data_IF_739275228350
#
_entry.id   IF_739275228350
#
_cell.length_a   1.000
_cell.length_b   1.000
_cell.length_c   1.000
_cell.angle_alpha   90.00
_cell.angle_beta   90.00
_cell.angle_gamma   90.00
#
_symmetry.space_group_name_H-M   'P 1'
#
loop_
_entity.id
_entity.type
_entity.pdbx_description
1 polymer ?
#
# COMPACT_ATOMS: atom_id res chain seq x y z
N UNK A 1 -8.69 -11.06 -5.53
CA UNK A 1 -9.37 -11.96 -4.88
C UNK A 1 -11.19 -11.75 -4.10
N UNK A 2 -11.02 -10.38 -4.30
CA UNK A 2 -12.87 -9.68 -3.50
C UNK A 2 -13.26 -10.55 -2.59
N UNK A 3 -11.66 -11.12 -1.57
CA UNK A 3 -12.36 -11.32 -0.14
C UNK A 3 -13.23 -10.35 0.80
N UNK A 4 -14.15 -10.00 1.56
CA UNK A 4 -14.90 -9.63 2.25
C UNK A 4 -14.16 -9.96 3.49
N UNK A 5 -13.38 -9.10 4.59
CA UNK A 5 -12.84 -9.22 5.55
C UNK A 5 -13.54 -9.23 6.83
N UNK A 6 -14.10 -10.70 7.18
CA UNK A 6 -14.52 -10.99 8.46
C UNK A 6 -14.32 -10.99 9.58
N UNK A 7 -12.75 -11.62 10.05
CA UNK A 7 -12.82 -11.16 11.25
C UNK A 7 -10.78 -10.99 11.19
N UNK A 8 -10.21 -10.56 11.99
CA UNK A 8 -9.01 -10.47 12.15
C UNK A 8 -8.35 -11.21 14.20
N UNK A 9 -7.21 -11.73 14.17
CA UNK A 9 -6.46 -12.03 15.40
C UNK A 9 -5.04 -11.16 15.71
N UNK A 10 -5.04 -10.72 16.25
CA UNK A 10 -3.92 -10.37 16.78
C UNK A 10 -2.59 -11.36 17.33
N UNK A 11 -0.79 -11.46 17.38
CA UNK A 11 -0.17 -11.69 18.05
C UNK A 11 1.12 -10.70 18.43
N UNK A 12 0.91 -10.20 20.04
CA UNK A 12 2.30 -9.39 19.91
C UNK A 12 2.99 -10.00 21.23
N UNK A 13 4.04 -10.19 20.40
CA UNK A 13 5.51 -10.38 21.52
C UNK A 13 6.37 -9.48 22.01
N UNK A 14 6.69 -9.15 23.43
CA UNK A 14 7.40 -7.72 24.06
C UNK A 14 8.25 -8.94 24.60
N UNK A 15 9.43 -8.16 24.93
CA UNK A 15 10.81 -8.28 25.60
C UNK A 15 10.28 -8.02 27.16
N UNK A 16 9.68 -6.84 26.96
CA UNK A 16 8.63 -6.69 28.66
C UNK A 16 7.75 -6.33 28.19
N UNK A 17 6.89 -6.65 29.24
CA UNK A 17 5.16 -6.29 29.00
C UNK A 17 4.77 -5.05 29.90
N UNK A 18 4.86 -4.08 28.84
CA UNK A 18 4.09 -2.61 29.20
C UNK A 18 2.54 -2.34 28.54
N UNK A 19 1.94 -2.60 30.38
CA UNK A 19 0.50 -2.38 29.59
C UNK A 19 -0.22 -1.21 28.91
N UNK A 20 0.47 -0.02 29.24
CA UNK A 20 -0.44 1.43 28.31
C UNK A 20 0.54 0.92 26.91
N UNK A 21 1.59 0.47 26.90
CA UNK A 21 2.01 -0.01 25.38
C UNK A 21 0.88 -0.99 24.59
N UNK A 22 0.77 -2.00 24.87
CA UNK A 22 0.18 -3.04 24.56
C UNK A 22 -1.34 -2.45 24.39
N UNK A 23 -1.73 -1.38 25.41
CA UNK A 23 -3.28 -0.89 24.80
C UNK A 23 -3.22 -0.51 23.73
N UNK A 24 -2.40 1.03 23.96
CA UNK A 24 -2.22 2.10 22.45
C UNK A 24 -1.82 0.63 21.19
N UNK A 25 -1.10 -0.12 21.05
CA UNK A 25 -0.66 -1.30 19.73
C UNK A 25 -2.37 -1.58 19.49
N UNK A 26 -2.90 -2.15 20.71
CA UNK A 26 -4.32 -2.67 20.60
C UNK A 26 -5.16 -1.73 19.93
N UNK A 27 -5.11 -0.50 20.33
CA UNK A 27 -6.64 0.20 19.96
C UNK A 27 -6.16 0.68 18.54
N UNK A 28 -4.83 0.52 17.88
CA UNK A 28 -4.49 0.83 16.64
C UNK A 28 -4.87 -0.58 15.68
N UNK A 29 -5.09 -1.43 16.32
CA UNK A 29 -5.23 -2.74 15.78
C UNK A 29 -6.87 -2.91 15.62
N UNK A 30 -7.96 -2.14 16.73
CA UNK A 30 -9.00 -1.62 16.50
C UNK A 30 -9.16 -1.07 15.48
N UNK A 31 -8.65 0.01 15.30
CA UNK A 31 -9.01 1.06 14.00
C UNK A 31 -8.66 0.71 12.91
N UNK A 32 -7.46 -0.25 12.54
CA UNK A 32 -7.29 -0.90 11.81
C UNK A 32 -8.38 -1.91 11.11
N UNK A 33 -9.10 -2.69 11.88
CA UNK A 33 -10.49 -3.69 11.68
C UNK A 33 -11.44 -2.59 11.69
N UNK A 34 -12.24 -1.59 12.04
CA UNK A 34 -12.86 -0.64 11.90
C UNK A 34 -12.51 -0.21 10.28
N UNK A 35 -11.90 0.60 9.83
CA UNK A 35 -11.31 0.53 8.54
C UNK A 35 -11.77 -0.49 7.39
N UNK A 36 -11.61 -1.53 7.81
CA UNK A 36 -11.35 -2.79 7.22
C UNK A 36 -12.79 -3.12 7.19
N UNK A 37 -13.53 -3.38 8.07
CA UNK A 37 -15.22 -3.71 8.07
C UNK A 37 -14.77 -4.81 9.09
N UNK A 38 -13.74 -5.21 9.34
CA UNK A 38 -13.78 -7.22 10.18
C UNK A 38 -13.83 -6.25 11.90
N UNK A 39 -14.42 -7.90 12.55
CA UNK A 39 -14.19 -8.25 13.84
C UNK A 39 -12.61 -7.70 14.35
N UNK A 40 -12.20 -7.62 15.50
CA UNK A 40 -11.16 -7.93 16.08
C UNK A 40 -11.82 -8.98 17.20
N UNK A 41 -11.53 -10.83 16.85
CA UNK A 41 -11.92 -11.38 17.78
C UNK A 41 -11.16 -11.92 18.81
N UNK A 42 -10.34 -11.97 19.27
CA UNK A 42 -8.96 -11.66 20.04
C UNK A 42 -7.80 -11.97 19.61
N UNK A 43 -6.72 -12.26 20.45
CA UNK A 43 -5.25 -11.72 20.13
C UNK A 43 -4.09 -12.24 21.86
N UNK A 44 -3.37 -12.81 21.23
CA UNK A 44 -2.08 -12.78 22.45
C UNK A 44 -1.20 -12.04 22.92
N UNK A 45 -0.69 -12.21 23.75
CA UNK A 45 0.50 -11.04 24.00
C UNK A 45 1.34 -11.91 25.15
N UNK A 46 2.19 -12.01 24.38
CA UNK A 46 3.70 -13.35 25.31
C UNK A 46 4.98 -11.99 25.39
N UNK A 47 5.69 -11.99 26.47
CA UNK A 47 6.76 -12.14 27.28
C UNK A 47 8.01 -12.90 26.22
N UNK A 48 9.10 -12.67 26.33
CA UNK A 48 9.94 -13.81 25.37
C UNK A 48 10.97 -12.71 26.18
N UNK A 49 11.49 -13.34 26.84
CA UNK A 49 13.12 -12.45 28.05
C UNK A 49 14.06 -13.20 27.62
N UNK A 50 14.90 -12.49 27.04
CA UNK A 50 16.28 -12.53 26.35
C UNK A 50 16.04 -13.29 24.91
N UNK A 51 14.82 -13.37 24.43
CA UNK A 51 14.66 -13.45 22.82
C UNK A 51 14.52 -11.67 22.51
N UNK A 52 14.06 -11.09 22.78
CA UNK A 52 13.88 -9.50 22.28
C UNK A 52 14.54 -8.85 23.56
N UNK A 53 14.64 -7.59 23.43
CA UNK A 53 15.08 -6.33 24.40
C UNK A 53 14.20 -5.88 25.36
N UNK A 54 13.99 -5.79 26.22
CA UNK A 54 12.99 -4.97 27.05
C UNK A 54 11.86 -4.08 26.26
N UNK A 55 12.59 -3.07 25.71
CA UNK A 55 11.85 -2.07 24.77
C UNK A 55 11.42 -2.67 23.35
N UNK A 56 11.70 -3.69 22.47
CA UNK A 56 11.48 -4.30 21.52
C UNK A 56 10.17 -5.23 21.71
N UNK A 57 9.26 -5.70 20.62
CA UNK A 57 7.87 -6.14 20.37
C UNK A 57 7.76 -6.66 18.95
N UNK A 58 7.36 -6.92 18.64
CA UNK A 58 6.88 -7.81 17.12
C UNK A 58 5.49 -7.69 17.20
N UNK A 59 4.61 -7.99 15.93
CA UNK A 59 3.32 -7.90 15.80
C UNK A 59 2.89 -8.78 14.62
N UNK A 60 2.57 -9.58 14.64
CA UNK A 60 1.85 -10.07 13.94
C UNK A 60 0.62 -10.43 13.39
N UNK A 61 -0.40 -10.31 12.56
CA UNK A 61 -1.72 -10.69 12.62
C UNK A 61 -1.85 -11.64 11.28
N UNK A 62 -3.40 -12.02 11.88
CA UNK A 62 -3.73 -13.42 10.99
C UNK A 62 -5.29 -12.65 10.59
N UNK A 63 -5.72 -12.29 9.14
CA UNK A 63 -7.39 -11.69 8.71
C UNK A 63 -7.94 -13.27 8.27
N UNK A 64 -9.05 -13.61 8.52
CA UNK A 64 -10.19 -14.85 7.56
C UNK A 64 -11.33 -13.46 6.80
N UNK A 65 -10.99 -13.99 5.77
CA UNK A 65 -12.18 -13.45 4.30
C UNK A 65 -13.26 -13.99 4.12
N UNK A 66 -14.06 -13.77 3.66
CA UNK A 66 -14.95 -14.89 2.53
C UNK A 66 -15.37 -13.96 1.53
N UNK A 67 -15.12 -15.21 0.20
CA UNK A 67 -15.95 -14.86 -0.79
C UNK A 67 -16.77 -16.32 -1.40
N UNK A 68 -17.70 -15.57 -2.36
CA UNK A 68 -18.38 -16.77 -2.80
C UNK A 68 -17.03 -17.08 -4.55
N UNK A 69 -17.24 -18.53 -4.60
CA UNK A 69 -16.42 -19.18 -5.38
C UNK A 69 -16.26 -18.75 -6.69
N UNK A 70 -17.75 -18.24 -7.22
CA UNK A 70 -18.09 -17.50 -8.42
C UNK A 70 -17.45 -16.64 -8.46
N UNK A 71 -17.17 -15.59 -7.50
CA UNK A 71 -17.25 -14.50 -7.72
C UNK A 71 -15.49 -13.88 -7.17
N UNK A 72 -14.83 -14.96 -7.26
CA UNK A 72 -13.08 -14.94 -7.13
C UNK A 72 -12.86 -13.97 -8.54
N UNK A 73 -12.14 -12.90 -7.95
CA UNK A 73 -11.25 -11.94 -8.98
C UNK A 73 -9.88 -13.16 -9.34
N UNK A 74 -9.94 -13.55 -10.59
CA UNK A 74 -9.18 -14.26 -11.38
C UNK A 74 -7.82 -12.96 -12.58
N UNK A 75 -6.70 -13.16 -12.68
CA UNK A 75 -6.06 -12.86 -13.40
C UNK A 75 -6.26 -12.58 -14.78
N UNK A 76 -7.23 -13.71 -15.22
CA UNK A 76 -7.68 -14.15 -16.93
C UNK A 76 -9.44 -13.15 -17.22
N UNK A 77 -9.28 -12.35 -15.95
CA UNK A 77 -10.49 -11.40 -16.52
C UNK A 77 -9.82 -10.49 -17.15
N UNK A 78 -8.87 -9.94 -17.07
CA UNK A 78 -7.51 -8.56 -17.53
C UNK A 78 -7.59 -8.87 -19.39
N UNK A 79 -8.40 -8.27 -19.91
CA UNK A 79 -8.00 -7.97 -21.13
C UNK A 79 -7.48 -6.79 -22.08
N UNK A 80 -7.56 -6.93 -23.04
CA UNK A 80 -6.58 -5.67 -24.05
C UNK A 80 -7.55 -5.21 -24.14
N UNK A 81 -7.38 -2.97 -24.09
CA UNK A 81 -8.20 -2.11 -23.77
C UNK A 81 -8.33 -1.75 -22.54
N UNK A 82 -8.60 -2.47 -21.04
CA UNK A 82 -8.29 -2.33 -19.98
C UNK A 82 -7.64 -1.17 -19.71
N UNK A 83 -8.72 -0.48 -18.26
CA UNK A 83 -7.78 0.86 -17.93
C UNK A 83 -7.27 0.60 -16.51
N UNK A 84 -6.29 1.12 -16.19
CA UNK A 84 -5.09 0.95 -15.11
C UNK A 84 -5.23 2.23 -14.46
N UNK A 85 -6.35 2.07 -13.27
CA UNK A 85 -6.48 3.26 -11.95
C UNK A 85 -5.61 2.53 -11.13
N UNK A 86 -5.11 4.11 -10.52
CA UNK A 86 -4.04 3.92 -9.29
C UNK A 86 -5.00 4.27 -8.43
N UNK A 87 -4.48 4.14 -7.10
CA UNK A 87 -5.28 4.68 -5.79
C UNK A 87 -3.90 5.33 -4.80
N UNK A 88 -4.10 6.20 -4.31
CA UNK A 88 -3.20 6.98 -3.73
C UNK A 88 -2.52 6.32 -2.23
N UNK A 89 -1.59 6.00 -2.32
CA UNK A 89 -0.83 6.07 -0.75
C UNK A 89 -1.04 6.82 0.40
N UNK A 90 -0.63 6.50 1.45
CA UNK A 90 -0.79 7.27 2.22
C UNK A 90 1.11 7.84 2.67
N UNK A 91 1.63 7.36 2.17
CA UNK A 91 3.47 7.99 2.40
C UNK A 91 4.22 6.26 2.24
N UNK A 92 4.78 5.91 2.48
CA UNK A 92 6.14 4.30 2.50
C UNK A 92 4.79 3.22 2.41
N UNK A 93 4.10 3.43 3.96
CA UNK A 93 3.09 2.46 4.10
C UNK A 93 3.83 1.50 5.03
N UNK A 94 4.10 0.43 4.66
CA UNK A 94 4.76 -0.97 5.90
C UNK A 94 6.11 -1.33 5.25
N UNK A 95 6.37 -0.87 4.04
CA UNK A 95 7.56 -1.33 3.19
C UNK A 95 8.55 -0.70 2.90
N UNK A 96 10.13 -1.10 2.76
CA UNK A 96 10.80 -0.40 2.37
C UNK A 96 11.73 0.31 4.10
N UNK A 97 11.24 0.19 5.05
CA UNK A 97 11.70 0.42 6.42
C UNK A 97 13.02 0.40 6.52
N UNK A 98 14.23 -1.24 6.17
CA UNK A 98 15.24 -1.02 6.48
C UNK A 98 15.48 0.25 5.64
N UNK A 99 15.88 0.32 4.11
CA UNK A 99 16.33 0.90 3.07
C UNK A 99 16.40 2.61 3.62
N UNK A 100 15.08 2.56 4.54
CA UNK A 100 14.61 4.29 4.82
C UNK A 100 15.78 4.43 6.06
N UNK A 101 15.54 3.75 7.17
CA UNK A 101 16.33 3.46 8.07
C UNK A 101 17.91 4.24 8.16
N UNK A 102 18.18 3.39 7.10
CA UNK A 102 19.62 2.96 6.37
C UNK A 102 20.23 4.67 5.99
N UNK A 103 19.45 5.18 4.65
CA UNK A 103 19.53 5.79 4.16
C UNK A 103 19.46 7.64 5.28
N UNK A 104 18.48 7.14 5.78
CA UNK A 104 18.24 8.96 6.53
C UNK A 104 18.78 8.83 7.60
N UNK A 105 18.85 7.40 8.52
CA UNK A 105 19.04 7.86 9.83
C UNK A 105 20.52 7.50 10.56
N UNK A 106 21.52 6.55 9.00
CA UNK A 106 22.51 6.43 9.39
C UNK A 106 23.18 7.13 8.32
N UNK A 107 23.02 7.11 6.76
CA UNK A 107 23.92 7.20 6.42
C UNK A 107 23.48 9.28 6.08
N UNK A 108 22.71 9.40 6.46
CA UNK A 108 21.41 11.08 6.01
C UNK A 108 22.27 11.31 7.24
N UNK A 109 21.88 10.90 8.65
CA UNK A 109 22.19 11.48 10.30
C UNK A 109 20.82 12.28 10.24
N UNK A 110 19.39 11.78 9.79
CA UNK A 110 18.59 13.03 9.84
C UNK A 110 17.90 12.68 11.55
N UNK A 111 17.84 13.12 12.49
CA UNK A 111 17.28 12.80 13.45
C UNK A 111 15.11 12.61 13.11
N UNK A 112 14.80 11.90 14.10
CA UNK A 112 13.29 11.73 14.05
C UNK A 112 12.71 13.31 14.26
N UNK A 113 12.77 14.52 15.29
CA UNK A 113 12.16 15.27 15.23
C UNK A 113 12.68 16.47 14.51
N UNK A 114 13.70 16.30 13.58
CA UNK A 114 13.69 17.01 12.11
C UNK A 114 12.76 17.23 11.82
N UNK A 115 12.01 18.83 11.88
CA UNK A 115 10.84 19.04 10.47
C UNK A 115 11.58 19.32 8.98
N UNK A 116 10.58 18.78 8.52
CA UNK A 116 11.19 18.67 6.90
C UNK A 116 10.14 19.72 6.31
N UNK A 117 10.65 20.57 5.27
CA UNK A 117 9.69 21.40 4.86
C UNK A 117 8.97 21.56 3.80
N UNK A 118 9.46 20.30 3.07
CA UNK A 118 8.40 19.47 2.28
C UNK A 118 7.21 18.87 2.54
N UNK A 119 7.47 18.25 3.88
CA UNK A 119 6.07 17.64 4.73
C UNK A 119 4.97 18.08 4.58
N UNK A 120 4.92 19.99 5.09
CA UNK A 120 3.83 20.23 5.06
C UNK A 120 4.61 21.35 6.88
N UNK A 121 3.11 21.88 6.97
CA UNK A 121 3.26 22.98 8.45
C UNK A 121 4.05 22.20 9.48
N UNK A 122 5.21 22.00 9.93
CA UNK A 122 5.81 21.84 11.48
C UNK A 122 6.07 20.31 11.11
N UNK A 123 5.54 19.55 9.90
CA UNK A 123 5.74 17.72 10.20
C UNK A 123 7.19 17.45 10.89
N UNK A 124 7.37 16.69 11.19
CA UNK A 124 8.90 16.25 11.58
C UNK A 124 8.82 14.63 10.68
N UNK A 125 10.06 14.81 10.50
CA UNK A 125 10.81 12.94 9.80
C UNK A 125 9.91 12.01 10.82
N UNK A 126 9.75 11.99 11.95
CA UNK A 126 9.13 11.02 12.81
C UNK A 126 7.78 10.83 12.35
N UNK A 127 7.02 11.66 12.08
CA UNK A 127 5.47 11.80 11.79
C UNK A 127 5.19 11.32 10.85
N UNK A 128 6.25 11.95 9.69
CA UNK A 128 5.78 11.54 8.40
C UNK A 128 6.17 10.05 8.10
N UNK A 129 7.04 9.07 8.97
CA UNK A 129 7.25 7.69 8.47
C UNK A 129 6.52 6.80 10.02
N UNK A 130 5.81 7.50 9.98
CA UNK A 130 4.90 6.54 11.14
C UNK A 130 3.38 7.01 10.15
N UNK A 131 3.51 7.82 9.44
CA UNK A 131 2.02 8.00 8.98
C UNK A 131 1.30 6.22 8.45
N UNK A 132 0.01 6.15 9.16
CA UNK A 132 -0.29 4.46 8.62
C UNK A 132 -0.57 4.23 7.79
N UNK A 133 -0.67 3.04 7.37
CA UNK A 133 -1.08 2.73 5.99
C UNK A 133 -2.52 2.90 5.52
N UNK A 134 -2.79 3.19 4.22
CA UNK A 134 -4.26 3.26 3.89
C UNK A 134 -4.55 2.40 4.06
N UNK A 135 -5.95 1.66 4.57
CA UNK A 135 -6.88 0.55 4.41
C UNK A 135 -7.61 0.70 3.36
N UNK A 136 -7.90 0.02 2.41
CA UNK A 136 -8.58 0.13 1.08
C UNK A 136 -10.32 -1.00 0.69
N UNK A 137 -9.93 -2.22 2.13
CA UNK A 137 -10.53 -3.16 1.88
C UNK A 137 -12.12 -2.95 1.74
N UNK A 138 -13.07 -2.11 2.34
CA UNK A 138 -13.86 -1.65 2.24
C UNK A 138 -14.24 -0.67 0.44
N UNK A 139 -13.53 0.27 0.28
CA UNK A 139 -13.68 0.94 -1.05
C UNK A 139 -13.46 0.00 -2.35
N UNK A 140 -12.19 -1.08 -2.05
CA UNK A 140 -12.60 -1.87 -3.10
C UNK A 140 -13.92 -3.02 -3.41
N UNK A 141 -14.12 -3.42 -2.25
CA UNK A 141 -15.32 -4.28 -2.20
C UNK A 141 -16.11 -3.40 -2.81
N UNK A 142 -16.36 -2.09 -2.08
CA UNK A 142 -17.70 -1.09 -3.01
C UNK A 142 -17.56 -0.78 -4.09
N UNK A 143 -16.06 -0.40 -4.58
CA UNK A 143 -15.74 -0.46 -6.29
C UNK A 143 -16.23 -1.63 -7.10
N UNK A 144 -16.22 -3.03 -6.68
CA UNK A 144 -16.25 -4.80 -7.33
C UNK A 144 -17.75 -4.36 -7.50
N UNK A 145 -18.79 -3.80 -6.17
CA UNK A 145 -20.30 -4.19 -6.70
C UNK A 145 -20.52 -3.28 -7.61
N UNK A 146 -19.94 -1.70 -7.64
CA UNK A 146 -20.43 -0.59 -8.50
C UNK A 146 -19.91 -0.91 -10.18
N UNK A 147 -18.71 -1.53 -10.12
CA UNK A 147 -17.73 -1.77 -11.58
C UNK A 147 -17.32 -2.80 -12.26
N UNK A 148 -17.38 -3.11 -13.13
CA UNK A 148 -16.61 -4.00 -14.04
C UNK A 148 -15.08 -4.06 -13.44
N UNK A 149 -14.59 -4.60 -12.36
CA UNK A 149 -13.22 -4.92 -11.90
C UNK A 149 -12.89 -5.89 -12.28
N UNK A 150 -11.88 -6.01 -13.09
CA UNK A 150 -11.10 -7.20 -13.80
C UNK A 150 -9.98 -7.90 -12.40
N UNK A 151 -9.26 -7.25 -11.89
CA UNK A 151 -8.67 -7.40 -10.74
C UNK A 151 -8.05 -6.35 -10.00
N UNK A 152 -7.33 -6.69 -8.86
CA UNK A 152 -6.86 -5.27 -7.95
C UNK A 152 -5.55 -5.84 -7.27
N UNK A 153 -4.49 -4.84 -7.41
CA UNK A 153 -3.45 -4.87 -7.10
C UNK A 153 -2.57 -3.97 -6.13
N UNK A 154 -2.44 -4.54 -4.90
CA UNK A 154 -2.10 -4.27 -3.43
C UNK A 154 -0.29 -4.13 -3.38
N UNK A 155 0.03 -2.93 -3.53
CA UNK A 155 1.73 -2.24 -3.47
C UNK A 155 2.06 -2.37 -2.27
N UNK A 156 2.75 -3.39 -2.28
CA UNK A 156 3.24 -3.81 -1.24
C UNK A 156 5.58 -3.66 -1.81
N UNK A 157 5.84 -4.98 -0.85
CA UNK A 157 7.19 -4.93 -0.89
C UNK A 157 7.61 -5.42 -2.88
N UNK A 158 8.41 -5.16 -3.03
CA UNK A 158 8.59 -5.38 -4.44
C UNK A 158 7.61 -4.64 -5.85
N UNK A 159 7.42 -3.52 -5.17
CA UNK A 159 7.03 -1.51 -5.79
C UNK A 159 5.84 -2.00 -6.78
N UNK A 160 5.68 -1.21 -7.93
CA UNK A 160 4.78 -1.34 -8.67
C UNK A 160 4.81 -2.59 -9.42
N UNK A 161 6.06 -2.29 -10.69
CA UNK A 161 6.29 -3.63 -11.09
C UNK A 161 5.99 -4.73 -10.39
N UNK A 162 6.52 -5.29 -9.32
CA UNK A 162 6.25 -6.53 -8.90
C UNK A 162 5.35 -6.74 -8.03
N UNK A 163 4.08 -5.78 -8.23
CA UNK A 163 2.95 -6.21 -7.57
C UNK A 163 2.02 -7.02 -8.80
N UNK A 164 1.91 -5.67 -9.72
CA UNK A 164 0.88 -5.52 -10.65
C UNK A 164 1.13 -6.61 -11.82
N UNK A 165 2.63 -7.14 -11.91
CA UNK A 165 2.70 -8.12 -12.59
C UNK A 165 1.82 -9.62 -12.17
N UNK A 166 1.51 -9.75 -11.16
CA UNK A 166 0.82 -10.46 -10.55
C UNK A 166 -0.36 -10.89 -11.08
N UNK A 167 -0.89 -9.70 -11.47
CA UNK A 167 -2.16 -10.02 -11.30
C UNK A 167 -2.69 -9.74 -13.30
N UNK A 168 -1.30 -10.02 -13.90
CA UNK A 168 -1.84 -10.37 -15.69
C UNK A 168 -1.80 -12.18 -15.74
N UNK A 169 -2.51 -11.98 -17.12
CA UNK A 169 -2.13 -13.15 -18.09
C UNK A 169 -1.06 -13.00 -18.34
N UNK A 170 -0.86 -14.21 -18.94
CA UNK A 170 0.58 -14.38 -20.02
C UNK A 170 0.39 -13.47 -21.43
N UNK A 171 -0.74 -13.18 -22.25
CA UNK A 171 -0.52 -12.34 -23.45
C UNK A 171 -1.09 -11.08 -23.24
N UNK A 172 -0.77 -10.44 -22.11
CA UNK A 172 -0.95 -8.94 -21.90
C UNK A 172 -0.35 -7.91 -21.25
N UNK A 173 0.38 -6.95 -21.30
CA UNK A 173 1.07 -5.95 -20.67
C UNK A 173 0.40 -4.79 -20.16
N UNK A 174 0.80 -4.58 -18.73
CA UNK A 174 -0.11 -3.23 -17.99
C UNK A 174 1.11 -2.27 -18.58
N UNK A 175 0.83 -1.30 -19.09
CA UNK A 175 1.54 0.22 -19.60
C UNK A 175 0.62 1.08 -18.39
N UNK A 176 1.65 1.95 -17.76
CA UNK A 176 2.10 2.48 -16.03
C UNK A 176 2.57 3.94 -16.74
N UNK A 177 1.72 4.83 -16.94
CA UNK A 177 2.62 6.28 -17.17
C UNK A 177 2.92 7.07 -15.77
N UNK A 178 4.51 7.20 -15.53
CA UNK A 178 4.65 7.86 -14.39
C UNK A 178 3.71 9.50 -14.32
N UNK A 179 3.80 9.85 -15.47
CA UNK A 179 3.66 11.38 -15.63
C UNK A 179 2.25 11.72 -15.20
N UNK A 180 1.50 10.50 -15.08
CA UNK A 180 0.16 10.37 -14.21
C UNK A 180 0.07 11.19 -13.00
N UNK A 181 1.55 10.89 -12.41
CA UNK A 181 1.23 11.34 -10.85
C UNK A 181 2.35 11.88 -10.46
N UNK A 182 2.74 12.50 -9.06
CA UNK A 182 3.66 12.98 -8.32
C UNK A 182 3.99 12.40 -7.29
N UNK A 183 5.05 11.14 -6.92
CA UNK A 183 4.93 10.82 -5.42
C UNK A 183 5.46 12.03 -4.26
N UNK A 184 4.45 11.32 -3.51
CA UNK A 184 4.62 11.96 -2.22
C UNK A 184 6.37 12.47 -2.12
N UNK A 185 6.54 13.50 -1.09
CA UNK A 185 8.00 14.44 -0.78
C UNK A 185 8.67 13.21 -0.20
N UNK A 186 8.32 12.17 0.81
CA UNK A 186 9.11 11.31 1.09
C UNK A 186 10.00 10.41 0.20
N UNK A 187 9.52 10.07 -0.72
CA UNK A 187 10.06 9.75 -1.75
C UNK A 187 11.07 9.97 -2.42
N UNK A 188 11.15 11.50 -2.80
CA UNK A 188 12.16 12.45 -3.01
C UNK A 188 12.96 12.40 -2.24
N UNK A 189 12.57 12.75 -1.02
CA UNK A 189 14.11 12.87 0.76
C UNK A 189 14.52 11.26 0.37
N UNK A 190 13.72 10.77 0.52
CA UNK A 190 14.96 9.21 0.30
C UNK A 190 15.96 8.96 -0.98
N UNK A 191 15.49 8.74 -2.14
CA UNK A 191 15.94 8.92 -3.11
C UNK A 191 17.49 9.72 -3.00
N UNK A 192 16.82 10.87 -2.84
CA UNK A 192 17.90 12.02 -3.22
C UNK A 192 19.14 12.01 -1.80
N UNK A 193 18.50 11.13 -0.70
CA UNK A 193 19.68 11.32 0.48
C UNK A 193 20.24 10.08 0.04
N UNK A 194 19.68 9.06 -0.29
CA UNK A 194 19.93 7.46 -0.57
C UNK A 194 21.47 8.07 -1.96
N UNK A 195 20.71 8.44 -2.87
CA UNK A 195 21.86 8.37 -4.50
C UNK A 195 20.75 7.04 -5.35
N UNK A 196 19.64 6.74 -4.89
CA UNK A 196 18.93 6.01 -5.46
C UNK A 196 18.41 5.98 -6.88
N UNK A 197 18.30 4.96 -7.72
CA UNK A 197 17.80 5.61 -9.01
C UNK A 197 16.92 4.81 -9.02
N UNK A 198 16.13 5.69 -10.06
CA UNK A 198 14.66 5.67 -10.20
C UNK A 198 13.82 3.41 -10.13
N UNK A 199 14.70 2.95 -10.74
CA UNK A 199 14.22 1.48 -10.68
C UNK A 199 14.46 1.10 -9.55
N UNK A 200 15.37 1.37 -8.79
CA UNK A 200 15.65 1.27 -7.40
C UNK A 200 14.55 1.25 -6.57
N UNK A 201 14.11 2.82 -6.77
CA UNK A 201 13.12 3.11 -5.81
C UNK A 201 11.65 2.68 -6.56
N UNK A 202 11.17 2.21 -7.89
CA UNK A 202 9.62 1.52 -7.91
C UNK A 202 10.27 0.26 -8.05
N UNK A 203 11.23 -0.50 -7.97
CA UNK A 203 11.05 -1.84 -7.36
C UNK A 203 11.09 -1.87 -5.57
N UNK A 204 11.49 -0.89 -4.94
CA UNK A 204 11.31 -0.92 -3.31
C UNK A 204 9.89 -0.89 -2.54
N UNK A 205 9.60 0.51 -3.27
CA UNK A 205 8.57 1.17 -2.49
C UNK A 205 7.37 1.59 -3.83
N UNK A 206 6.41 1.94 -2.40
CA UNK A 206 4.98 2.06 -3.81
C UNK A 206 5.01 3.58 -4.45
N UNK A 207 5.79 4.30 -4.24
CA UNK A 207 5.98 5.37 -5.16
C UNK A 207 4.75 6.41 -5.14
N UNK A 208 3.84 6.18 -4.02
CA UNK A 208 2.83 6.85 -3.95
C UNK A 208 1.59 6.04 -4.50
N UNK A 209 1.00 5.13 -4.90
CA UNK A 209 0.29 4.03 -5.19
C UNK A 209 -0.25 2.95 -4.30
N UNK A 210 -0.69 3.14 -3.55
CA UNK A 210 -1.05 1.62 -2.57
C UNK A 210 -1.94 0.94 -3.17
N UNK A 211 -2.78 1.22 -4.11
CA UNK A 211 -3.35 -0.14 -4.82
C UNK A 211 -3.74 0.44 -6.42
N UNK A 212 -3.49 -0.54 -7.03
CA UNK A 212 -4.20 -0.35 -8.41
C UNK A 212 -5.60 -1.45 -8.67
N UNK A 213 -6.24 -0.90 -9.36
CA UNK A 213 -7.23 -1.64 -10.02
C UNK A 213 -7.33 -1.38 -11.65
N UNK A 214 -7.89 -2.70 -11.79
CA UNK A 214 -7.91 -2.79 -13.35
C UNK A 214 -9.10 -2.95 -14.08
N UNK A 215 -9.90 -2.28 -14.77
CA UNK A 215 -11.43 -2.00 -15.17
C UNK A 215 -11.20 -1.81 -16.60
N UNK A 216 -12.71 -2.46 -16.79
CA UNK A 216 -13.31 -2.37 -18.30
C UNK A 216 -13.16 -0.69 -18.48
N UNK A 217 -12.63 -0.60 -19.81
CA UNK A 217 -12.82 0.84 -20.40
C UNK A 217 -14.21 1.68 -20.39
N UNK A 218 -15.31 0.50 -20.39
CA UNK A 218 -16.63 1.31 -20.56
C UNK A 218 -17.19 1.74 -18.44
N UNK A 219 -16.14 1.14 -17.65
CA UNK A 219 -17.01 1.63 -16.30
C UNK A 219 -15.42 2.70 -15.53
N UNK A 220 -14.30 2.70 -16.33
CA UNK A 220 -13.20 3.36 -16.10
C UNK A 220 -13.92 5.48 -15.10
N UNK A 221 -14.38 5.81 -16.08
CA UNK A 221 -15.14 7.14 -15.37
C UNK A 221 -15.81 7.21 -14.48
N UNK A 222 -16.62 5.90 -14.36
CA UNK A 222 -17.50 5.41 -12.83
C UNK A 222 -16.74 5.12 -12.07
N UNK A 223 -15.47 4.06 -12.00
CA UNK A 223 -14.99 3.72 -11.12
C UNK A 223 -14.22 5.27 -10.00
N UNK A 224 -13.77 5.92 -11.39
CA UNK A 224 -12.91 7.07 -10.93
C UNK A 224 -13.91 8.33 -10.09
N UNK A 225 -14.94 8.66 -10.42
CA UNK A 225 -15.90 8.85 -9.76
C UNK A 225 -16.70 8.47 -8.65
N UNK A 226 -16.39 7.23 -8.65
CA UNK A 226 -17.01 6.78 -7.58
C UNK A 226 -16.06 6.94 -6.28
N UNK A 227 -14.62 6.54 -6.91
CA UNK A 227 -13.56 6.55 -5.53
C UNK A 227 -13.49 8.25 -5.14
N UNK A 228 -13.53 9.08 -5.85
CA UNK A 228 -13.23 10.28 -5.51
C UNK A 228 -14.56 10.44 -4.66
N UNK A 229 -15.90 10.38 -5.07
CA UNK A 229 -17.17 10.45 -3.75
C UNK A 229 -16.65 9.89 -2.77
N UNK A 230 -15.90 8.59 -2.53
CA UNK A 230 -15.60 8.07 -1.34
C UNK A 230 -13.95 9.12 -0.51
N UNK A 231 -13.53 10.06 -1.17
CA UNK A 231 -12.16 11.09 -0.52
C UNK A 231 -10.70 10.10 -0.99
N UNK A 232 -10.91 9.12 -2.46
CA UNK A 232 -10.07 8.21 -2.22
C UNK A 232 -9.31 9.16 -3.57
N UNK A 233 -7.84 9.78 -3.56
CA UNK A 233 -7.39 10.00 -4.72
C UNK A 233 -7.19 8.91 -5.16
N UNK A 234 -7.57 9.21 -6.80
CA UNK A 234 -7.20 8.21 -7.67
C UNK A 234 -7.83 8.71 -9.39
N UNK A 235 -6.91 7.78 -10.02
CA UNK A 235 -6.72 8.32 -10.90
C UNK A 235 -6.34 7.53 -12.64
N UNK A 236 -6.65 7.79 -13.44
CA UNK A 236 -6.35 6.34 -14.55
C UNK A 236 -4.45 6.86 -14.69
N UNK A 237 -3.89 5.90 -14.30
CA UNK A 237 -2.15 5.93 -14.13
C UNK A 237 -1.48 4.77 -15.73
N UNK A 238 -2.74 4.23 -16.52
CA UNK A 238 -2.67 3.91 -18.07
C UNK A 238 -3.38 2.53 -18.56
N UNK A 239 -3.16 1.64 -19.26
CA UNK A 239 -4.22 0.71 -19.69
C UNK A 239 -3.41 -0.84 -19.91
N UNK A 240 -4.06 -1.64 -20.21
CA UNK A 240 -3.92 -2.96 -20.58
C UNK A 240 -3.53 -2.95 -22.14
N UNK A 241 -2.51 -3.19 -22.88
CA UNK A 241 -2.55 -3.81 -23.92
C UNK A 241 -1.31 -5.60 -24.22
N UNK A 242 -1.89 -5.64 -25.58
CA UNK A 242 -1.67 -6.81 -26.00
C UNK A 242 0.45 -7.00 -25.52
N UNK A 243 0.43 -8.27 -24.90
CA UNK A 243 2.05 -7.99 -24.42
C UNK A 243 1.73 -9.77 -23.78
N UNK A 244 3.15 -9.51 -23.23
CA UNK A 244 3.89 -11.37 -22.73
C UNK A 244 3.33 -11.37 -21.09
N UNK A 245 2.98 -10.73 -20.75
CA UNK A 245 2.54 -10.68 -19.33
C UNK A 245 3.48 -9.57 -18.17
N UNK A 246 3.75 -8.39 -18.67
CA UNK A 246 5.00 -7.51 -18.30
C UNK A 246 4.19 -6.31 -17.91
N UNK A 247 4.69 -5.63 -17.01
CA UNK A 247 4.84 -4.53 -16.60
C UNK A 247 5.71 -3.26 -16.88
N UNK A 248 5.02 -2.63 -18.17
CA UNK A 248 5.69 -1.87 -18.71
C UNK A 248 5.66 0.23 -17.93
N UNK A 249 6.71 0.36 -17.09
CA UNK A 249 6.53 1.70 -16.64
C UNK A 249 7.15 2.85 -17.48
N UNK A 250 6.43 3.66 -18.29
CA UNK A 250 6.62 4.91 -19.11
C UNK A 250 7.07 6.18 -18.68
N UNK A 251 7.41 6.97 -19.34
CA UNK A 251 6.88 8.59 -18.76
C UNK A 251 8.18 8.42 -17.47
N UNK A 252 8.37 9.77 -17.03
CA UNK A 252 8.74 10.38 -15.63
C UNK A 252 7.88 11.08 -14.69
N UNK A 253 8.13 10.72 -13.93
CA UNK A 253 7.18 11.19 -12.45
C UNK A 253 7.28 12.84 -12.91
N UNK A 254 5.78 13.72 -12.54
CA UNK A 254 6.22 15.08 -12.69
C UNK A 254 7.01 15.27 -11.22
N UNK A 255 8.26 16.20 -12.02
CA UNK A 255 9.10 17.10 -10.51
C UNK A 255 8.50 18.24 -10.89
N UNK A 256 8.22 18.94 -9.66
CA UNK A 256 7.79 20.52 -9.62
C UNK A 256 8.83 21.16 -9.56
#
# INVERSE_FOLDING_TARGET
MRAEPLFLLDYIACGEVVPDKVAEIGAGIADGCRYAGCALLGGETAEHPGVLRPDEYDLSATGVGVVEESEILSRDRVEVGDVVIAMGSSGLHSNGFSLVRHVLLGAGRMRLDTVVEDFGRQRTLGEELLTPTKIYARDCLKLIEECEVRALAHVTGGGIPGNLVRILPEHVDAVVNRSTWKPQPIFELVQAKGRIDDPEMESTFNMGVGMFAIVSADDADRALAFLAGRGIAAWQAGEVIEGTGMVQMIGQHTRG
#
